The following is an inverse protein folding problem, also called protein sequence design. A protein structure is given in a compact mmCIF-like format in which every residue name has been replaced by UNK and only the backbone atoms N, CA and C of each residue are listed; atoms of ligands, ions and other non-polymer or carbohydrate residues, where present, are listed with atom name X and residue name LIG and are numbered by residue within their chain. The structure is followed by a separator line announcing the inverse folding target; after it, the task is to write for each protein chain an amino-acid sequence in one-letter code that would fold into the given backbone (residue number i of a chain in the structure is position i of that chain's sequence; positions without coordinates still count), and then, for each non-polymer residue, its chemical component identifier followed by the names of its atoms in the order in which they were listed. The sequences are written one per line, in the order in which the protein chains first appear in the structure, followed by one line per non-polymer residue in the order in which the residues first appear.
data_IF_202519592886
#
_entry.id   IF_202519592886
#
_cell.length_a   1.000
_cell.length_b   1.000
_cell.length_c   1.000
_cell.angle_alpha   90.00
_cell.angle_beta   90.00
_cell.angle_gamma   90.00
#
_symmetry.space_group_name_H-M   'P 1'
#
loop_
_entity.id
_entity.type
_entity.pdbx_description
1 polymer ?
#
# COMPACT_ATOMS: atom_id res chain seq x y z
N UNK A 1 4.44 47.34 -10.13
CA UNK A 1 3.01 46.72 -9.81
C UNK A 1 3.02 45.28 -9.65
N UNK A 2 4.02 44.81 -9.00
CA UNK A 2 4.67 43.35 -8.62
C UNK A 2 4.68 42.56 -7.77
N UNK A 3 4.20 43.37 -6.67
CA UNK A 3 4.11 42.18 -5.36
C UNK A 3 2.96 41.27 -6.10
N UNK A 4 1.98 41.41 -6.18
CA UNK A 4 0.70 40.17 -6.74
C UNK A 4 1.05 39.13 -7.36
N UNK A 5 1.90 39.23 -8.20
CA UNK A 5 2.91 38.19 -9.11
C UNK A 5 4.08 37.34 -8.18
N UNK A 6 4.42 38.13 -7.32
CA UNK A 6 5.95 37.34 -6.32
C UNK A 6 4.72 36.30 -5.53
N UNK A 7 3.97 36.88 -4.95
CA UNK A 7 2.88 36.21 -3.75
C UNK A 7 2.17 34.87 -4.58
N UNK A 8 1.62 34.61 -5.58
CA UNK A 8 1.24 33.96 -7.02
C UNK A 8 2.41 33.21 -7.33
N UNK A 9 3.59 33.54 -7.93
CA UNK A 9 4.86 32.78 -8.11
C UNK A 9 5.34 31.78 -6.64
N UNK A 10 5.49 32.61 -5.42
CA UNK A 10 5.87 31.95 -4.44
C UNK A 10 4.87 30.76 -3.87
N UNK A 11 3.68 30.54 -4.29
CA UNK A 11 2.21 30.20 -3.61
C UNK A 11 2.82 28.48 -4.85
N UNK A 12 2.81 28.94 -6.21
CA UNK A 12 2.85 28.11 -7.25
C UNK A 12 4.28 27.02 -6.64
N UNK A 13 5.27 27.85 -6.58
CA UNK A 13 6.62 26.85 -6.09
C UNK A 13 6.40 25.84 -4.96
N UNK A 14 6.44 26.61 -3.76
CA UNK A 14 5.52 25.97 -1.88
C UNK A 14 4.79 24.56 -2.68
N UNK A 15 3.64 25.03 -3.40
CA UNK A 15 2.80 23.68 -4.10
C UNK A 15 3.99 22.39 -4.63
N UNK A 16 4.23 22.91 -5.36
CA UNK A 16 5.52 21.69 -6.50
C UNK A 16 6.24 21.31 -5.53
N UNK A 17 6.51 22.04 -4.36
CA UNK A 17 7.41 21.47 -3.83
C UNK A 17 7.30 20.48 -2.41
N UNK A 18 5.98 20.53 -2.24
CA UNK A 18 5.02 19.87 -1.36
C UNK A 18 4.95 18.79 -1.94
N UNK A 19 3.71 18.49 -3.46
CA UNK A 19 4.13 17.55 -4.14
C UNK A 19 4.91 16.75 -4.30
N UNK A 20 6.13 17.18 -5.05
CA UNK A 20 7.20 16.31 -4.64
C UNK A 20 7.77 15.99 -3.30
N UNK A 21 7.99 16.45 -2.62
CA UNK A 21 8.39 15.43 -1.10
C UNK A 21 6.97 14.90 -0.67
N UNK A 22 5.96 14.62 -1.03
CA UNK A 22 4.78 14.01 -1.10
C UNK A 22 4.71 12.83 -1.94
N UNK A 23 5.60 12.60 -2.80
CA UNK A 23 5.59 11.88 -3.82
C UNK A 23 6.55 10.50 -3.61
N UNK A 24 7.01 10.91 -2.66
CA UNK A 24 8.36 9.69 -2.06
C UNK A 24 7.97 8.53 -1.54
N UNK A 25 8.19 7.72 -1.55
CA UNK A 25 7.78 6.51 -0.14
C UNK A 25 9.11 5.59 -0.58
N UNK A 26 9.79 5.34 1.09
CA UNK A 26 10.94 4.46 1.34
C UNK A 26 9.69 2.84 1.51
N UNK A 27 10.23 1.95 1.02
CA UNK A 27 9.86 0.23 0.97
C UNK A 27 10.62 -0.40 1.50
N UNK A 28 10.84 -1.06 2.56
CA UNK A 28 11.64 -1.96 3.24
C UNK A 28 11.78 -3.31 2.32
N UNK A 29 12.96 -4.21 1.91
CA UNK A 29 13.27 -4.99 1.18
C UNK A 29 12.51 -5.93 1.56
N UNK A 30 12.02 -6.85 2.62
CA UNK A 30 10.75 -7.62 2.57
C UNK A 30 9.21 -6.98 2.76
N UNK A 31 9.25 -5.84 1.56
CA UNK A 31 8.12 -5.08 1.29
C UNK A 31 8.03 -5.39 0.23
N UNK A 32 7.10 -5.13 -0.54
CA UNK A 32 6.46 -4.64 -2.02
C UNK A 32 5.36 -3.59 -2.09
N UNK A 33 5.63 -2.72 -3.27
CA UNK A 33 4.62 -1.63 -3.29
C UNK A 33 3.95 -2.02 -4.96
N UNK A 34 2.15 -2.41 -4.53
CA UNK A 34 1.37 -2.45 -5.51
C UNK A 34 0.99 -1.19 -5.96
N UNK A 35 1.22 -0.95 -6.95
CA UNK A 35 0.75 0.73 -7.51
C UNK A 35 -0.45 0.52 -8.17
N UNK A 36 -1.29 1.31 -7.76
CA UNK A 36 -2.98 1.40 -8.73
C UNK A 36 -2.84 2.80 -9.26
N UNK A 37 -3.14 2.78 -10.66
CA UNK A 37 -3.56 4.03 -10.94
C UNK A 37 -5.35 4.22 -11.51
N UNK A 38 -5.67 5.04 -10.74
CA UNK A 38 -7.29 5.32 -10.95
C UNK A 38 -8.12 4.20 -10.90
N UNK A 39 -8.22 3.19 -9.70
CA UNK A 39 -8.44 2.25 -9.42
C UNK A 39 -7.59 0.77 -10.20
N UNK A 40 -7.01 1.42 -11.44
CA UNK A 40 -6.36 -0.01 -11.90
C UNK A 40 -4.74 -0.40 -11.66
N UNK A 41 -4.77 -1.82 -11.68
CA UNK A 41 -3.61 -1.99 -11.67
C UNK A 41 -2.58 -1.48 -12.60
N UNK A 42 -1.16 -1.38 -11.99
CA UNK A 42 -0.14 -0.42 -13.05
C UNK A 42 0.78 -0.96 -13.00
N UNK A 43 1.79 -1.12 -11.73
CA UNK A 43 2.54 -2.07 -11.88
C UNK A 43 2.84 -2.35 -10.37
N UNK A 44 3.65 -3.33 -9.59
CA UNK A 44 4.47 -4.12 -8.65
C UNK A 44 5.46 -3.03 -8.10
N UNK A 45 6.15 -2.36 -7.55
CA UNK A 45 7.59 -1.70 -7.54
C UNK A 45 8.22 -2.62 -5.98
N UNK A 46 9.66 -2.48 -6.44
CA UNK A 46 10.11 -3.07 -5.55
C UNK A 46 10.74 -2.06 -4.47
N UNK A 47 12.07 -2.62 -3.53
CA UNK A 47 12.07 -2.09 -2.63
C UNK A 47 13.18 -0.77 -2.96
N UNK A 48 13.29 -0.09 -2.14
CA UNK A 48 14.16 1.43 -1.73
C UNK A 48 13.00 2.56 -2.12
N UNK A 49 13.66 3.66 -2.73
CA UNK A 49 12.82 4.83 -3.10
C UNK A 49 11.99 4.96 -4.41
N UNK A 50 10.60 4.69 -4.01
CA UNK A 50 9.34 4.90 -4.57
C UNK A 50 8.83 5.99 -4.78
N UNK A 51 8.76 6.57 -6.01
CA UNK A 51 8.17 7.91 -6.73
C UNK A 51 6.38 7.30 -6.81
N UNK A 52 5.70 7.84 -6.27
CA UNK A 52 4.27 7.41 -6.48
C UNK A 52 3.27 9.06 -6.11
N UNK A 53 2.73 9.43 -7.95
CA UNK A 53 2.37 11.16 -7.54
C UNK A 53 0.77 10.88 -6.63
N UNK A 54 1.33 11.36 -5.72
CA UNK A 54 -0.23 11.81 -4.79
C UNK A 54 -1.41 12.06 -5.80
N UNK A 55 -2.53 11.60 -5.42
CA UNK A 55 -3.77 12.07 -6.02
C UNK A 55 -4.50 11.36 -7.17
N UNK A 56 -3.18 10.81 -7.75
CA UNK A 56 -3.81 9.54 -8.97
C UNK A 56 -3.03 8.36 -9.20
N UNK A 57 -2.54 7.77 -8.10
CA UNK A 57 -1.38 7.00 -7.81
C UNK A 57 -1.96 6.72 -6.06
N UNK A 58 -2.55 5.21 -6.28
CA UNK A 58 -2.66 4.69 -5.13
C UNK A 58 -1.53 3.75 -4.54
N UNK A 59 -0.43 3.95 -3.50
CA UNK A 59 0.08 2.20 -3.09
C UNK A 59 -0.36 1.68 -1.98
N UNK A 60 -0.42 -0.18 -2.47
CA UNK A 60 -0.56 -0.60 -1.49
C UNK A 60 0.84 -1.61 -0.94
N UNK A 61 1.57 -1.62 0.33
CA UNK A 61 2.44 -2.28 0.89
C UNK A 61 2.05 -3.98 1.00
N UNK A 62 2.82 -4.24 0.42
CA UNK A 62 2.21 -5.94 0.72
C UNK A 62 3.89 -6.92 1.53
N UNK A 63 3.52 -7.33 2.71
CA UNK A 63 4.83 -8.21 2.97
C UNK A 63 4.98 -9.32 2.02
N UNK A 64 6.01 -9.33 1.82
CA UNK A 64 6.62 -10.71 0.64
C UNK A 64 6.81 -11.74 2.03
N UNK A 65 6.75 -12.28 3.56
CA UNK A 65 7.24 -12.87 4.52
C UNK A 65 6.35 -13.76 4.63
N UNK A 66 5.80 -15.19 4.63
CA UNK A 66 5.02 -16.01 5.17
C UNK A 66 4.67 -16.20 6.63
N UNK A 67 3.27 -15.85 6.62
CA UNK A 67 2.42 -15.68 7.96
C UNK A 67 1.10 -16.95 8.07
N UNK A 68 1.68 -17.48 9.50
CA UNK A 68 0.93 -19.21 9.52
C UNK A 68 -0.50 -18.02 9.87
N UNK A 69 -1.71 -18.58 9.03
CA UNK A 69 -2.79 -18.53 9.56
C UNK A 69 -3.58 -19.75 10.02
N UNK A 70 -3.86 -18.88 11.54
CA UNK A 70 -4.90 -20.23 12.64
C UNK A 70 -6.17 -20.13 11.97
N UNK A 71 -6.79 -21.69 11.70
CA UNK A 71 -7.89 -21.93 10.82
C UNK A 71 -8.51 -21.97 12.39
N UNK A 72 -10.08 -21.40 12.34
CA UNK A 72 -10.99 -21.62 13.46
C UNK A 72 -10.75 -23.18 13.90
N UNK A 73 -11.24 -23.91 15.00
CA UNK A 73 -11.73 -25.19 15.05
C UNK A 73 -13.46 -24.61 14.79
N UNK A 74 -13.45 -26.01 13.53
CA UNK A 74 -14.93 -26.60 13.09
C UNK A 74 -15.34 -27.98 14.31
N UNK A 75 -16.49 -27.82 14.08
CA UNK A 75 -16.93 -29.16 14.61
C UNK A 75 -17.33 -29.81 13.44
N UNK A 76 -16.99 -30.84 13.17
CA UNK A 76 -17.42 -32.06 11.81
C UNK A 76 -17.80 -32.63 12.69
N UNK A 77 -18.73 -34.38 11.45
CA UNK A 77 -19.04 -35.43 11.65
C UNK A 77 -18.44 -35.93 10.95
N UNK A 78 -17.90 -36.92 11.60
CA UNK A 78 -17.09 -37.96 10.61
C UNK A 78 -18.17 -38.80 10.43
N UNK A 79 -17.35 -39.67 9.38
CA UNK A 79 -17.96 -41.31 8.63
C UNK A 79 -18.56 -42.05 9.89
N UNK A 80 -18.38 -42.07 10.53
CA UNK A 80 -18.90 -43.29 11.87
C UNK A 80 -19.50 -42.42 12.76
N UNK A 81 -20.49 -41.26 12.44
CA UNK A 81 -21.64 -40.16 13.09
C UNK A 81 -20.94 -39.82 14.21
N UNK A 82 -19.48 -39.54 14.68
CA UNK A 82 -18.81 -39.32 15.62
C UNK A 82 -18.50 -37.30 15.46
N UNK A 83 -19.28 -36.71 16.37
CA UNK A 83 -18.81 -34.50 16.80
C UNK A 83 -17.45 -35.27 16.51
N UNK A 84 -16.53 -34.55 16.24
CA UNK A 84 -14.66 -34.12 16.35
C UNK A 84 -14.64 -32.72 16.24
N UNK A 85 -13.64 -32.21 17.31
CA UNK A 85 -13.22 -30.52 16.67
C UNK A 85 -11.97 -31.05 16.45
N UNK A 86 -11.90 -30.27 14.72
CA UNK A 86 -10.69 -30.55 14.46
C UNK A 86 -9.80 -29.16 14.58
N UNK A 87 -8.63 -29.22 15.31
CA UNK A 87 -7.62 -27.75 14.87
C UNK A 87 -6.74 -28.07 13.81
N UNK A 88 -6.64 -27.03 12.45
CA UNK A 88 -5.75 -27.12 12.07
C UNK A 88 -4.24 -25.30 11.93
N UNK A 89 -3.46 -25.63 11.83
CA UNK A 89 -2.65 -24.65 11.77
C UNK A 89 -1.53 -25.00 10.69
#
# INVERSE_FOLDING_TARGET
MDFGYDFGIGGVLLLLIALVLASFRILREYERGVVFLLGRFWKVKGPGLVLVVPGVQQMVRVGLRTVVLDVPTQDVISRDNVSVKVNAV
#
